data_IF_955749770489
#
_entry.id   IF_955749770489
#
_cell.length_a   1.000
_cell.length_b   1.000
_cell.length_c   1.000
_cell.angle_alpha   90.00
_cell.angle_beta   90.00
_cell.angle_gamma   90.00
#
_symmetry.space_group_name_H-M   'P 1'
#
loop_
_entity.id
_entity.type
_entity.pdbx_description
1 polymer ?
#
# COMPACT_ATOMS: atom_id res chain seq x y z
N UNK A 1 -3.18 -19.90 -7.96
CA UNK A 1 -1.76 -19.47 -8.56
C UNK A 1 -0.83 -19.67 -7.29
N UNK A 2 0.63 -19.70 -7.52
CA UNK A 2 1.56 -19.91 -6.48
C UNK A 2 2.35 -18.69 -7.17
N UNK A 3 3.15 -18.28 -6.19
CA UNK A 3 4.51 -17.32 -6.31
C UNK A 3 5.01 -17.76 -6.67
N UNK A 4 6.77 -17.05 -7.15
CA UNK A 4 7.54 -17.84 -7.67
C UNK A 4 8.47 -18.34 -6.13
N UNK A 5 8.57 -16.70 -5.15
CA UNK A 5 9.05 -16.54 -4.14
C UNK A 5 8.03 -15.96 -3.01
N UNK A 6 8.56 -16.07 -1.91
CA UNK A 6 7.64 -15.69 -0.81
C UNK A 6 8.70 -15.40 0.49
N UNK A 7 8.55 -13.92 0.82
CA UNK A 7 9.87 -13.41 1.84
C UNK A 7 9.29 -12.97 3.07
N UNK A 8 9.35 -13.07 4.10
CA UNK A 8 9.24 -13.00 5.37
C UNK A 8 10.55 -12.20 5.54
N UNK A 9 10.18 -10.58 5.78
CA UNK A 9 10.97 -9.67 6.22
C UNK A 9 10.60 -9.37 7.93
N UNK A 10 12.04 -9.65 8.22
CA UNK A 10 12.51 -9.42 10.09
C UNK A 10 13.44 -8.24 10.65
N UNK A 11 13.03 -7.43 11.34
CA UNK A 11 13.51 -6.34 11.91
C UNK A 11 15.13 -7.11 12.77
N UNK A 12 16.27 -6.53 12.20
CA UNK A 12 17.94 -6.89 12.67
C UNK A 12 17.67 -7.06 14.24
N UNK A 13 17.01 -5.79 14.59
CA UNK A 13 16.74 -5.06 15.66
C UNK A 13 16.00 -6.00 16.81
N UNK A 14 15.29 -6.51 16.59
CA UNK A 14 13.96 -7.57 17.10
C UNK A 14 14.83 -8.97 17.13
N UNK A 15 16.04 -8.99 16.15
CA UNK A 15 16.50 -10.53 16.62
C UNK A 15 17.72 -10.63 16.34
N UNK A 16 18.48 -9.76 17.05
CA UNK A 16 19.86 -9.31 16.85
C UNK A 16 20.86 -10.49 16.77
N UNK A 17 20.37 -11.35 17.48
CA UNK A 17 21.44 -13.26 16.97
C UNK A 17 20.83 -13.39 15.87
N UNK A 18 19.92 -13.36 15.10
CA UNK A 18 19.43 -13.99 14.00
C UNK A 18 18.65 -15.73 14.69
N UNK A 19 18.91 -15.80 15.90
CA UNK A 19 17.79 -16.97 16.09
C UNK A 19 16.46 -17.07 16.03
N UNK A 20 15.74 -17.82 15.45
CA UNK A 20 14.02 -17.58 15.60
C UNK A 20 13.97 -18.93 16.36
N UNK A 21 12.72 -18.20 16.79
CA UNK A 21 11.95 -20.01 17.48
C UNK A 21 11.34 -20.98 16.33
N UNK A 22 11.26 -22.06 16.65
CA UNK A 22 11.23 -23.44 15.73
C UNK A 22 10.17 -23.29 15.02
N UNK A 23 8.77 -22.49 14.95
CA UNK A 23 7.81 -22.24 14.66
C UNK A 23 8.07 -21.64 12.65
N UNK A 24 9.47 -20.91 12.61
CA UNK A 24 10.03 -20.54 11.64
C UNK A 24 10.48 -21.58 11.20
N UNK A 25 10.63 -23.05 11.20
CA UNK A 25 11.12 -23.54 10.42
C UNK A 25 10.35 -24.43 10.07
N UNK A 26 8.82 -24.56 10.40
CA UNK A 26 7.19 -24.76 9.80
C UNK A 26 7.60 -23.71 8.29
N UNK A 27 7.61 -22.33 8.14
CA UNK A 27 7.22 -21.55 6.99
C UNK A 27 8.12 -22.05 6.45
N UNK A 28 9.83 -21.98 6.63
CA UNK A 28 10.80 -22.37 5.49
C UNK A 28 10.86 -23.65 4.91
N UNK A 29 9.57 -25.21 5.36
CA UNK A 29 9.65 -26.05 5.00
C UNK A 29 8.30 -25.74 4.20
N UNK A 30 7.51 -24.63 4.13
CA UNK A 30 6.49 -24.39 3.36
C UNK A 30 6.83 -23.61 1.88
N UNK A 31 8.41 -23.25 2.00
CA UNK A 31 9.18 -22.34 0.88
C UNK A 31 8.90 -20.86 0.97
N UNK A 32 9.23 -20.10 2.38
CA UNK A 32 9.16 -19.31 2.87
C UNK A 32 10.46 -18.30 2.68
N UNK A 33 11.05 -17.66 2.41
CA UNK A 33 12.30 -17.20 2.63
C UNK A 33 12.45 -15.98 3.56
N UNK A 34 13.32 -16.20 4.28
CA UNK A 34 13.25 -15.79 5.74
C UNK A 34 14.74 -14.41 5.72
N UNK A 35 14.62 -13.63 5.71
CA UNK A 35 15.39 -12.32 5.02
C UNK A 35 15.58 -11.10 6.73
N UNK A 36 16.30 -10.58 7.02
CA UNK A 36 16.67 -9.93 8.44
C UNK A 36 17.25 -8.67 7.62
N UNK A 37 16.73 -7.20 7.53
CA UNK A 37 16.68 -6.11 7.54
C UNK A 37 16.61 -4.77 8.46
N UNK A 38 17.03 -4.07 8.10
CA UNK A 38 16.51 -2.72 9.08
C UNK A 38 15.01 -2.15 9.19
N UNK A 39 14.18 -2.35 10.26
CA UNK A 39 12.67 -2.29 10.61
C UNK A 39 12.56 -0.91 10.24
N UNK A 40 11.70 -1.00 9.10
CA UNK A 40 11.09 0.66 8.56
C UNK A 40 9.82 0.66 8.67
N UNK A 41 9.44 -0.40 10.13
CA UNK A 41 7.67 -0.13 10.16
C UNK A 41 6.80 -0.76 8.66
N UNK A 42 5.67 0.03 8.43
CA UNK A 42 4.88 -1.16 7.52
C UNK A 42 5.74 -0.85 6.32
N UNK A 43 6.64 -0.07 6.00
CA UNK A 43 7.48 0.03 4.93
C UNK A 43 8.37 -0.79 4.46
N UNK A 44 8.58 -1.59 5.47
CA UNK A 44 9.35 -3.07 5.23
C UNK A 44 9.24 -3.90 4.51
N UNK A 45 7.47 -4.07 4.01
CA UNK A 45 6.97 -4.92 3.65
C UNK A 45 7.17 -4.77 1.82
N UNK A 46 7.39 -3.92 1.52
CA UNK A 46 7.52 -3.49 -0.14
C UNK A 46 9.04 -3.24 -0.05
N UNK A 47 9.77 -2.44 0.69
CA UNK A 47 10.85 -1.53 0.41
C UNK A 47 11.85 -2.38 -0.46
N UNK A 48 12.35 -3.24 0.44
CA UNK A 48 13.54 -4.46 0.34
C UNK A 48 13.08 -5.25 -0.63
N UNK A 49 11.74 -5.65 -0.95
CA UNK A 49 11.12 -6.65 -1.81
C UNK A 49 11.43 -5.94 -3.31
N UNK A 50 11.15 -4.65 -3.60
CA UNK A 50 11.06 -3.75 -4.79
C UNK A 50 12.11 -3.48 -5.42
N UNK A 51 13.39 -3.17 -4.27
CA UNK A 51 14.57 -2.88 -4.82
C UNK A 51 15.79 -3.87 -5.17
N UNK A 52 15.46 -5.32 -4.47
CA UNK A 52 15.78 -6.45 -4.91
C UNK A 52 15.56 -7.17 -6.00
N UNK A 53 14.13 -6.98 -6.67
CA UNK A 53 13.62 -7.08 -7.55
C UNK A 53 12.69 -6.31 -8.20
N UNK A 54 13.39 -5.51 -8.86
CA UNK A 54 12.95 -3.88 -9.95
C UNK A 54 11.70 -4.25 -10.70
N UNK A 55 12.63 -5.98 -11.65
CA UNK A 55 11.93 -5.92 -12.83
C UNK A 55 10.79 -6.97 -12.44
N UNK A 56 10.26 -7.55 -11.10
CA UNK A 56 9.49 -8.56 -10.79
C UNK A 56 7.99 -7.81 -10.94
N UNK A 57 7.05 -8.36 -10.34
CA UNK A 57 5.88 -8.26 -9.68
C UNK A 57 6.19 -8.37 -8.45
N UNK A 58 5.49 -7.31 -7.32
CA UNK A 58 5.32 -7.36 -5.94
C UNK A 58 4.43 -7.30 -5.43
N UNK A 59 3.83 -8.50 -4.70
CA UNK A 59 2.64 -8.57 -4.18
C UNK A 59 2.69 -8.61 -2.40
N UNK A 60 2.19 -7.51 -1.98
CA UNK A 60 2.36 -7.17 -0.42
C UNK A 60 1.33 -7.85 0.60
N UNK A 61 1.36 -8.36 1.56
CA UNK A 61 0.36 -8.78 2.38
C UNK A 61 0.86 -8.60 4.04
N UNK A 62 -0.35 -8.67 4.77
CA UNK A 62 0.47 -8.12 6.77
C UNK A 62 0.09 -9.82 6.74
N UNK A 63 0.92 -9.70 8.15
CA UNK A 63 1.63 -11.34 8.52
C UNK A 63 0.15 -11.26 9.96
N UNK A 64 -0.31 -10.58 9.70
CA UNK A 64 -1.48 -10.96 10.99
C UNK A 64 -2.79 -11.12 9.79
N UNK A 65 -2.89 -11.43 8.67
CA UNK A 65 -4.31 -11.73 8.27
C UNK A 65 -4.78 -13.13 7.95
N UNK A 66 -5.38 -13.81 7.57
CA UNK A 66 -5.65 -14.78 6.82
C UNK A 66 -6.30 -14.78 5.55
N UNK A 67 -5.77 -14.69 4.41
CA UNK A 67 -6.20 -14.77 3.38
C UNK A 67 -6.92 -16.07 2.36
N UNK A 68 -7.40 -15.27 1.35
CA UNK A 68 -8.34 -16.39 0.36
C UNK A 68 -7.00 -17.06 -0.44
N UNK A 69 -7.05 -18.43 -0.58
CA UNK A 69 -6.33 -19.15 -1.29
C UNK A 69 -6.24 -18.81 -2.85
N UNK A 70 -7.61 -17.82 -3.55
CA UNK A 70 -7.49 -17.05 -4.88
C UNK A 70 -7.02 -15.72 -4.86
N UNK A 71 -6.42 -15.15 -3.92
CA UNK A 71 -6.28 -13.79 -3.77
C UNK A 71 -5.06 -12.90 -4.86
N UNK A 72 -4.17 -13.72 -5.21
CA UNK A 72 -3.10 -13.76 -5.55
C UNK A 72 -3.50 -13.93 -7.53
N UNK A 73 -4.44 -15.07 -7.65
CA UNK A 73 -4.68 -15.12 -8.97
C UNK A 73 -5.90 -14.16 -9.64
N UNK A 74 -6.40 -13.51 -8.90
CA UNK A 74 -7.50 -12.84 -8.91
C UNK A 74 -6.78 -11.19 -8.82
N UNK A 75 -5.75 -10.72 -8.62
CA UNK A 75 -4.89 -9.64 -8.40
C UNK A 75 -4.13 -9.61 -9.94
N UNK A 76 -4.14 -11.04 -10.28
CA UNK A 76 -2.92 -11.16 -10.97
C UNK A 76 -3.72 -11.33 -12.25
N UNK A 77 -4.84 -11.38 -12.52
CA UNK A 77 -6.01 -11.83 -13.64
C UNK A 77 -6.43 -10.27 -13.98
N UNK A 78 -6.77 -9.25 -13.02
CA UNK A 78 -6.31 -8.19 -12.51
C UNK A 78 -5.26 -7.16 -13.46
N UNK A 79 -4.49 -7.57 -13.20
CA UNK A 79 -3.16 -6.91 -13.88
C UNK A 79 -2.28 -7.39 -15.19
N UNK A 80 -3.50 -8.53 -15.71
CA UNK A 80 -3.26 -8.78 -16.96
C UNK A 80 -4.23 -8.19 -18.28
N UNK A 81 -5.34 -7.37 -16.99
CA UNK A 81 -6.44 -6.63 -17.76
C UNK A 81 -5.71 -4.69 -17.54
N UNK A 82 -5.23 -4.53 -16.45
CA UNK A 82 -4.77 -3.26 -16.39
C UNK A 82 -2.91 -3.18 -15.67
N UNK A 83 -1.95 -3.83 -16.89
CA UNK A 83 -0.72 -3.82 -16.32
C UNK A 83 -0.17 -2.75 -16.18
N UNK A 84 -0.85 -1.73 -16.06
CA UNK A 84 -0.14 0.28 -15.87
C UNK A 84 -0.51 0.24 -14.76
N UNK A 85 -1.63 -0.14 -14.06
CA UNK A 85 -1.95 0.12 -12.79
C UNK A 85 -1.26 -0.93 -11.88
N UNK A 86 -1.75 0.04 -10.06
CA UNK A 86 -1.13 -0.88 -9.08
C UNK A 86 -2.73 -1.78 -9.15
N UNK A 87 -2.64 -2.95 -8.61
CA UNK A 87 -3.75 -4.02 -8.47
C UNK A 87 -3.98 -4.10 -7.24
N UNK A 88 -5.27 -3.71 -6.65
CA UNK A 88 -5.76 -4.38 -5.35
C UNK A 88 -7.11 -4.85 -5.03
N UNK A 89 -7.06 -5.37 -3.87
CA UNK A 89 -8.33 -6.22 -3.57
C UNK A 89 -9.28 -5.43 -3.13
N UNK A 90 -8.62 -4.37 -2.80
CA UNK A 90 -9.96 -2.94 -1.98
C UNK A 90 -9.27 -1.98 -2.06
N UNK A 91 -9.70 -0.79 -2.48
CA UNK A 91 -9.50 0.57 -2.62
C UNK A 91 -10.39 1.60 -1.65
N UNK A 92 -9.77 2.43 -0.95
CA UNK A 92 -10.93 3.89 -0.79
C UNK A 92 -10.57 4.56 -1.60
N UNK A 93 -11.49 5.61 -1.66
CA UNK A 93 -11.84 6.46 -2.81
C UNK A 93 -11.51 7.87 -1.71
N UNK A 94 -10.35 8.70 -2.59
CA UNK A 94 -9.74 9.90 -1.63
C UNK A 94 -11.06 10.79 -1.94
N UNK A 95 -11.99 11.43 -0.68
CA UNK A 95 -12.55 12.80 -0.88
C UNK A 95 -11.48 14.08 -1.12
N UNK A 96 -12.30 14.71 -1.50
CA UNK A 96 -11.87 16.05 -1.92
C UNK A 96 -12.58 17.01 -1.41
N UNK A 97 -12.77 18.58 -0.39
CA UNK A 97 -13.52 19.52 -0.17
C UNK A 97 -13.36 20.30 -1.45
N UNK A 98 -14.67 21.17 -1.04
CA UNK A 98 -14.99 22.26 -2.07
C UNK A 98 -13.84 23.36 -2.73
N UNK A 99 -12.81 23.31 -2.30
CA UNK A 99 -11.89 23.80 -2.24
C UNK A 99 -10.70 23.54 -3.50
N UNK A 100 -10.95 22.05 -3.42
CA UNK A 100 -9.60 21.13 -3.92
C UNK A 100 -8.57 20.67 -2.90
N UNK A 101 -9.13 21.10 -1.24
CA UNK A 101 -7.69 20.24 -0.19
C UNK A 101 -8.31 18.97 -0.51
N UNK A 102 -7.45 18.12 -0.03
CA UNK A 102 -7.41 16.54 0.16
C UNK A 102 -8.53 16.51 1.67
N UNK A 103 -9.55 15.89 1.38
CA UNK A 103 -10.25 15.97 3.00
C UNK A 103 -9.04 14.89 3.81
N UNK A 104 -9.90 14.43 4.96
CA UNK A 104 -9.50 13.35 6.27
C UNK A 104 -9.71 12.40 5.53
N UNK A 105 -8.98 11.65 5.87
CA UNK A 105 -8.88 9.89 5.73
C UNK A 105 -10.24 9.23 5.83
N UNK A 106 -11.02 10.24 7.18
CA UNK A 106 -12.35 9.55 8.14
C UNK A 106 -13.18 9.81 7.06
N UNK A 107 -13.63 10.61 6.07
CA UNK A 107 -14.29 10.85 4.85
C UNK A 107 -14.38 10.30 3.63
N UNK A 108 -13.57 9.41 3.53
CA UNK A 108 -13.19 8.54 2.36
C UNK A 108 -13.78 7.72 2.11
N UNK A 109 -13.90 7.09 1.14
CA UNK A 109 -15.33 5.60 0.63
C UNK A 109 -14.62 4.84 0.75
N UNK A 110 -15.22 4.33 1.88
CA UNK A 110 -14.22 2.55 1.98
C UNK A 110 -14.96 1.70 1.39
N UNK A 111 -16.42 2.13 0.72
CA UNK A 111 -16.72 0.90 -0.14
C UNK A 111 -16.63 0.43 -1.44
N UNK A 112 -15.51 0.98 -2.07
CA UNK A 112 -15.34 0.71 -2.98
C UNK A 112 -15.22 -0.76 -3.49
N UNK A 113 -16.53 -1.40 -3.87
CA UNK A 113 -16.68 -3.09 -4.38
C UNK A 113 -16.57 -2.75 -5.51
N UNK A 114 -15.01 -3.13 -6.56
CA UNK A 114 -15.34 -3.24 -8.02
C UNK A 114 -15.30 -2.21 -8.46
N UNK A 115 -15.00 -2.34 -9.67
CA UNK A 115 -15.12 -2.23 -10.93
C UNK A 115 -14.50 -2.02 -12.19
N UNK A 116 -13.21 -3.01 -12.15
CA UNK A 116 -12.11 -3.03 -13.32
C UNK A 116 -11.91 -1.26 -13.98
N UNK A 117 -12.39 -0.33 -13.17
CA UNK A 117 -12.17 1.09 -12.93
C UNK A 117 -11.01 1.37 -12.66
N UNK A 118 -10.10 1.94 -13.51
CA UNK A 118 -8.68 2.93 -13.09
C UNK A 118 -9.01 4.26 -12.77
N UNK A 119 -8.62 4.62 -11.02
CA UNK A 119 -8.84 5.88 -10.81
C UNK A 119 -7.10 6.46 -10.23
N UNK A 120 -6.99 7.56 -10.37
CA UNK A 120 -5.78 8.53 -9.71
C UNK A 120 -6.66 8.56 -8.32
N UNK A 121 -8.17 9.10 -8.36
CA UNK A 121 -8.55 9.04 -6.80
C UNK A 121 -8.46 7.81 -5.55
N UNK A 122 -8.65 6.58 -6.40
CA UNK A 122 -8.10 5.55 -5.37
C UNK A 122 -6.94 5.16 -4.78
N UNK A 123 -6.88 4.72 -3.61
CA UNK A 123 -5.96 4.57 -2.66
C UNK A 123 -5.87 2.83 -2.46
N UNK A 124 -4.96 2.44 -2.78
CA UNK A 124 -4.81 0.63 -1.94
C UNK A 124 -5.22 0.54 -1.04
N UNK A 125 -5.32 -0.30 -0.79
CA UNK A 125 -5.83 -0.96 1.55
C UNK A 125 -4.77 -1.81 1.52
N UNK A 126 -3.47 -1.39 2.07
CA UNK A 126 -2.81 -2.75 2.23
C UNK A 126 -3.07 -4.14 2.58
N UNK A 127 -3.35 -3.74 4.31
CA UNK A 127 -3.91 -5.04 4.56
C UNK A 127 -5.18 -6.26 3.80
N UNK A 128 -5.70 -5.67 2.47
CA UNK A 128 -6.47 -6.91 1.68
C UNK A 128 -5.50 -7.61 0.67
N UNK A 129 -4.08 -6.64 0.68
CA UNK A 129 -3.15 -7.10 -0.47
C UNK A 129 -3.28 -6.26 -1.36
N UNK A 130 -1.83 -6.01 -2.18
CA UNK A 130 -1.80 -5.12 -2.95
C UNK A 130 -0.81 -5.77 -3.90
N UNK A 131 -1.37 -5.60 -5.43
CA UNK A 131 0.15 -6.10 -6.20
C UNK A 131 0.32 -4.96 -7.00
N UNK A 132 2.16 -4.96 -6.98
CA UNK A 132 2.27 -3.34 -7.62
C UNK A 132 3.45 -4.13 -8.75
N UNK A 133 3.05 -3.47 -10.03
CA UNK A 133 3.86 -3.93 -11.05
C UNK A 133 5.25 -3.44 -10.62
N UNK A 134 6.07 -4.04 -12.24
CA UNK A 134 7.56 -3.21 -12.19
C UNK A 134 7.50 -2.09 -12.22
N UNK A 135 8.16 -1.17 -11.85
CA UNK A 135 8.35 0.24 -11.58
C UNK A 135 7.53 1.32 -11.62
N UNK A 136 6.55 0.69 -10.85
CA UNK A 136 5.31 1.74 -10.90
C UNK A 136 5.84 2.23 -9.89
N UNK A 137 6.32 2.85 -8.59
CA UNK A 137 6.86 4.26 -7.99
C UNK A 137 7.77 4.54 -8.45
N UNK A 138 7.59 5.98 -7.73
CA UNK A 138 8.79 7.35 -7.94
C UNK A 138 9.57 6.60 -7.27
N UNK A 139 10.99 7.08 -7.60
CA UNK A 139 12.40 6.94 -6.70
C UNK A 139 12.45 7.26 -5.45
N UNK A 140 11.94 8.44 -5.17
CA UNK A 140 11.24 8.74 -3.84
C UNK A 140 10.51 7.83 -2.86
N UNK A 141 10.05 7.05 -3.58
CA UNK A 141 9.32 5.83 -2.09
C UNK A 141 10.81 5.20 -1.76
N UNK A 142 11.83 5.17 -1.87
CA UNK A 142 12.91 4.56 -1.52
C UNK A 142 13.69 5.42 -0.83
N UNK A 143 13.15 7.08 -0.30
CA UNK A 143 14.00 7.75 0.35
C UNK A 143 13.60 7.46 1.82
N UNK A 144 14.66 6.99 2.48
CA UNK A 144 14.33 6.59 4.30
C UNK A 144 13.84 7.56 4.65
N UNK A 145 15.32 8.37 4.64
CA UNK A 145 14.78 9.90 5.55
C UNK A 145 13.32 10.54 5.18
N UNK A 146 13.08 10.69 3.80
CA UNK A 146 11.36 11.17 3.97
C UNK A 146 10.74 10.26 4.25
N UNK A 147 10.67 9.01 4.91
CA UNK A 147 9.70 7.76 5.07
C UNK A 147 9.30 8.28 6.37
N UNK A 148 10.55 8.20 7.20
CA UNK A 148 10.75 8.92 8.34
C UNK A 148 10.56 9.98 9.01
N UNK A 149 10.41 11.02 8.18
CA UNK A 149 10.09 12.11 8.44
C UNK A 149 8.33 12.38 8.22
N UNK A 150 8.16 12.30 7.26
CA UNK A 150 6.68 12.64 6.91
C UNK A 150 5.78 11.56 6.81
N UNK A 151 5.68 10.09 6.55
CA UNK A 151 5.18 9.06 6.67
C UNK A 151 5.65 7.79 6.99
N UNK A 152 5.96 7.52 8.53
CA UNK A 152 6.70 6.82 9.59
C UNK A 152 5.92 5.39 9.61
N UNK A 153 4.21 5.71 9.17
CA UNK A 153 3.54 4.57 9.82
C UNK A 153 1.89 4.82 9.04
N UNK A 154 2.14 5.59 7.96
CA UNK A 154 1.17 5.15 6.66
C UNK A 154 1.69 4.92 5.51
N UNK A 155 2.19 3.89 5.29
CA UNK A 155 2.66 3.37 3.71
C UNK A 155 1.54 3.36 2.95
N UNK A 156 0.39 2.58 3.23
CA UNK A 156 -0.51 2.91 1.82
C UNK A 156 -0.51 4.94 1.80
N UNK A 157 -0.74 5.61 2.21
CA UNK A 157 -0.87 6.93 2.16
C UNK A 157 0.35 7.61 1.44
N UNK A 158 1.77 7.04 2.02
CA UNK A 158 3.15 7.00 0.97
C UNK A 158 2.84 6.75 -0.27
N UNK A 159 2.90 5.36 -0.33
CA UNK A 159 2.61 4.20 -1.61
C UNK A 159 1.91 4.94 -2.91
N UNK A 160 0.62 5.73 -2.01
CA UNK A 160 -0.60 7.00 -3.24
C UNK A 160 0.52 7.83 -3.64
N UNK A 161 0.65 8.91 -3.06
CA UNK A 161 2.08 9.62 -3.54
C UNK A 161 3.22 9.01 -4.48
N UNK A 162 3.49 8.29 -4.51
CA UNK A 162 4.62 7.80 -5.00
C UNK A 162 4.26 7.19 -6.11
N UNK A 163 3.15 6.54 -6.51
CA UNK A 163 2.44 5.83 -7.62
C UNK A 163 2.04 6.99 -8.61
N UNK A 164 1.10 8.09 -8.07
CA UNK A 164 0.54 9.06 -8.38
C UNK A 164 2.00 9.92 -9.39
N UNK A 165 3.11 10.08 -8.69
CA UNK A 165 4.06 10.88 -8.53
C UNK A 165 4.95 10.13 -10.37
N UNK A 166 4.97 8.68 -10.12
CA UNK A 166 5.13 8.09 -11.23
C UNK A 166 4.11 7.74 -12.66
N UNK A 167 2.66 8.40 -12.37
CA UNK A 167 1.35 8.25 -12.85
C UNK A 167 1.05 7.03 -13.41
N UNK A 168 0.93 6.30 -12.05
CA UNK A 168 0.33 4.77 -12.02
C UNK A 168 -1.15 5.13 -11.17
N UNK A 169 -2.17 4.47 -12.03
CA UNK A 169 -3.25 4.37 -10.58
C UNK A 169 -3.71 2.86 -10.23
N UNK A 170 -4.74 3.29 -9.39
CA UNK A 170 -5.16 2.33 -8.87
C UNK A 170 -6.29 1.56 -9.30
N UNK A 171 -6.16 0.12 -9.33
CA UNK A 171 -7.47 -0.46 -9.70
C UNK A 171 -7.60 -1.81 -8.64
N UNK A 172 -9.33 -1.77 -8.13
CA UNK A 172 -9.37 -2.37 -7.46
C UNK A 172 -10.26 -3.75 -8.01
N UNK A 173 -9.74 -4.95 -7.46
CA UNK A 173 -10.40 -5.75 -8.06
C UNK A 173 -11.39 -6.65 -7.12
N UNK A 174 -12.20 -5.96 -6.02
CA UNK A 174 -13.46 -5.85 -5.07
C UNK A 174 -13.28 -6.86 -4.71
N UNK A 175 -13.39 -7.26 -3.36
CA UNK A 175 -13.98 -7.96 -2.66
C UNK A 175 -14.76 -8.52 -1.52
N UNK A 176 -15.68 -9.21 -1.57
CA UNK A 176 -16.60 -9.35 -0.26
C UNK A 176 -15.64 -9.70 0.69
N UNK A 177 -15.93 -8.05 1.55
CA UNK A 177 -15.48 -8.26 2.67
C UNK A 177 -15.84 -9.88 3.42
N UNK A 178 -15.05 -10.71 3.98
CA UNK A 178 -15.73 -12.26 4.85
C UNK A 178 -15.69 -11.80 5.99
N UNK A 179 -15.80 -10.82 6.77
CA UNK A 179 -15.31 -10.18 7.95
C UNK A 179 -14.83 -11.26 8.89
N UNK A 180 -13.57 -10.81 9.56
CA UNK A 180 -12.86 -11.54 11.05
C UNK A 180 -11.58 -12.33 10.45
N UNK A 181 -11.11 -11.35 9.36
CA UNK A 181 -10.00 -12.44 8.39
C UNK A 181 -8.49 -11.84 9.34
N UNK A 182 -8.81 -11.53 10.71
CA UNK A 182 -7.38 -10.94 11.28
C UNK A 182 -7.05 -12.16 12.36
N UNK A 183 -6.02 -12.42 12.37
CA UNK A 183 -5.44 -13.40 13.52
C UNK A 183 -5.90 -13.12 15.22
N UNK A 184 -6.48 -13.41 15.55
CA UNK A 184 -6.83 -13.30 17.57
C UNK A 184 -5.54 -13.07 18.13
N UNK A 185 -5.77 -12.23 18.67
CA UNK A 185 -4.73 -11.65 19.21
C UNK A 185 -3.56 -10.95 18.81
N UNK A 186 -3.51 -11.35 17.86
CA UNK A 186 -2.70 -9.77 16.66
C UNK A 186 -2.76 -8.54 17.41
N UNK A 187 -4.33 -8.04 17.47
CA UNK A 187 -4.24 -6.53 17.83
C UNK A 187 -4.02 -5.95 18.73
N UNK A 188 -3.24 -5.85 19.20
CA UNK A 188 -2.69 -5.43 20.74
C UNK A 188 -3.33 -3.85 20.84
N UNK A 189 -3.19 -3.32 21.93
CA UNK A 189 -3.17 -1.79 22.40
C UNK A 189 -2.46 -0.83 21.64
N UNK A 190 -1.18 -1.42 21.10
CA UNK A 190 -0.17 0.09 20.37
C UNK A 190 -0.18 -0.85 18.79
N UNK A 191 -1.23 -1.02 18.40
CA UNK A 191 -1.06 -1.30 16.87
C UNK A 191 -1.56 -0.30 16.12
N UNK A 192 -0.72 -0.45 14.84
CA UNK A 192 -0.66 0.98 14.02
C UNK A 192 -2.39 1.65 13.80
N UNK A 193 -3.29 0.56 13.66
CA UNK A 193 -4.58 0.89 13.37
C UNK A 193 -5.04 2.18 14.61
N UNK A 194 -4.60 1.69 15.87
CA UNK A 194 -5.03 2.94 17.07
C UNK A 194 -4.25 4.20 16.54
N UNK A 195 -3.02 4.40 16.48
CA UNK A 195 -2.24 5.39 15.96
C UNK A 195 -2.77 5.80 14.70
N UNK A 196 -3.07 5.28 13.63
CA UNK A 196 -4.02 6.36 12.33
C UNK A 196 -4.82 6.21 12.00
N UNK A 197 -5.58 5.37 12.80
CA UNK A 197 -7.09 5.96 12.63
C UNK A 197 -7.50 6.63 14.34
N UNK A 198 -7.91 5.75 15.16
CA UNK A 198 -8.38 6.35 16.41
C UNK A 198 -7.72 8.10 16.53
N UNK A 199 -5.97 7.99 16.70
CA UNK A 199 -5.59 9.10 17.15
C UNK A 199 -5.33 10.03 15.64
N UNK A 200 -5.74 9.88 14.40
CA UNK A 200 -5.83 10.56 13.43
C UNK A 200 -4.27 10.93 13.04
N UNK A 201 -3.27 9.80 13.13
CA UNK A 201 -2.07 9.47 12.55
C UNK A 201 -1.85 9.45 10.71
N UNK A 202 -3.57 9.36 10.55
CA UNK A 202 -3.35 9.33 8.88
C UNK A 202 -3.64 10.44 8.45
N UNK A 203 -4.27 11.26 9.15
CA UNK A 203 -4.69 12.76 9.01
C UNK A 203 -3.24 13.62 8.80
N UNK A 204 -2.60 13.52 9.81
CA UNK A 204 -1.08 14.16 10.21
C UNK A 204 -0.37 13.84 8.80
N UNK A 205 0.22 12.53 8.49
CA UNK A 205 0.92 12.08 7.86
C UNK A 205 0.55 12.08 6.34
N UNK A 206 -0.87 12.37 5.71
CA UNK A 206 -1.31 12.91 4.80
C UNK A 206 -1.37 14.36 4.67
N UNK A 207 -1.21 14.90 5.73
CA UNK A 207 -1.11 16.73 5.27
C UNK A 207 0.61 16.69 5.18
N UNK A 208 1.31 16.21 6.18
CA UNK A 208 2.79 16.20 5.76
C UNK A 208 3.34 15.72 4.57
N UNK A 209 2.81 14.90 4.14
CA UNK A 209 2.85 14.61 1.93
C UNK A 209 2.43 15.72 1.16
N UNK A 210 1.13 16.06 1.64
CA UNK A 210 0.29 17.14 0.89
C UNK A 210 1.38 18.19 1.18
N UNK A 211 1.93 19.08 2.00
CA UNK A 211 2.64 19.91 2.42
C UNK A 211 4.07 19.83 1.38
N UNK A 212 4.45 18.92 1.99
CA UNK A 212 6.04 18.30 0.87
C UNK A 212 5.87 18.39 -0.27
N UNK A 213 4.91 17.82 -0.75
CA UNK A 213 4.78 17.78 -2.28
C UNK A 213 3.93 18.27 -3.39
N UNK A 214 3.52 19.47 -2.46
CA UNK A 214 2.64 20.46 -2.83
C UNK A 214 2.98 21.46 -4.37
N UNK A 215 4.37 21.55 -4.27
CA UNK A 215 4.85 22.18 -5.67
C UNK A 215 5.44 21.17 -6.95
N UNK A 216 4.97 19.99 -6.71
CA UNK A 216 5.28 18.89 -7.63
C UNK A 216 4.29 18.56 -8.41
N UNK A 217 4.54 18.86 -9.77
CA UNK A 217 3.88 18.37 -10.84
C UNK A 217 4.17 17.92 -12.04
N UNK A 218 3.29 17.14 -12.53
CA UNK A 218 3.51 15.99 -13.51
C UNK A 218 4.07 16.93 -14.73
N UNK A 219 5.78 16.97 -15.42
CA UNK A 219 6.26 17.59 -16.06
C UNK A 219 5.35 17.54 -17.89
N UNK A 220 4.68 16.49 -18.10
CA UNK A 220 3.63 16.64 -19.10
C UNK A 220 2.92 17.86 -19.28
N UNK A 221 2.23 17.83 -18.56
CA UNK A 221 0.89 18.34 -17.92
C UNK A 221 1.10 19.60 -17.54
N UNK A 222 2.20 19.97 -16.37
CA UNK A 222 2.02 20.83 -15.19
C UNK A 222 0.86 20.69 -13.99
N UNK A 223 0.17 19.63 -14.19
CA UNK A 223 -0.85 19.47 -13.36
C UNK A 223 -0.20 19.20 -11.74
N UNK A 224 -0.32 19.23 -10.87
CA UNK A 224 -0.06 19.22 -9.27
C UNK A 224 -1.04 17.97 -8.87
N UNK A 225 -0.09 17.03 -8.08
CA UNK A 225 -0.68 15.89 -7.37
C UNK A 225 -2.24 15.68 -7.47
N UNK A 226 -2.60 16.93 -6.51
CA UNK A 226 -3.76 16.85 -5.86
C UNK A 226 -4.89 17.11 -7.07
N UNK A 227 -4.36 17.88 -7.82
CA UNK A 227 -5.58 18.54 -9.14
C UNK A 227 -5.76 17.11 -9.94
N UNK A 228 -4.39 16.01 -10.66
CA UNK A 228 -4.80 14.95 -10.76
C UNK A 228 -5.96 14.02 -10.54
N UNK A 229 -5.18 13.92 -8.42
CA UNK A 229 -6.56 12.82 -7.93
C UNK A 229 -7.76 13.50 -8.38
N UNK A 230 -7.91 14.93 -8.13
CA UNK A 230 -9.42 15.44 -8.02
C UNK A 230 -10.24 15.13 -9.60
N UNK A 231 -9.03 15.64 -10.66
CA UNK A 231 -9.42 15.61 -11.90
C UNK A 231 -10.53 14.09 -12.34
N UNK A 232 -10.53 13.00 -11.59
CA UNK A 232 -10.65 11.76 -11.79
C UNK A 232 -12.28 11.99 -11.23
N UNK A 233 -12.44 12.44 -10.30
CA UNK A 233 -13.93 12.39 -9.85
C UNK A 233 -14.39 13.37 -10.51
N UNK A 234 -14.00 14.44 -10.81
CA UNK A 234 -15.01 15.26 -11.80
C UNK A 234 -15.35 14.60 -13.24
N UNK A 235 -14.41 13.95 -13.43
CA UNK A 235 -15.19 13.21 -14.59
C UNK A 235 -15.99 11.97 -14.51
N UNK A 236 -16.47 11.50 -13.68
CA UNK A 236 -16.91 10.64 -13.29
C UNK A 236 -18.78 11.30 -12.73
N UNK A 237 -18.65 12.66 -12.05
CA UNK A 237 -19.92 13.37 -11.80
C UNK A 237 -20.97 13.97 -12.73
N UNK A 238 -20.12 13.86 -14.48
CA UNK A 238 -20.69 14.57 -15.75
C UNK A 238 -21.31 13.36 -16.44
#
# INVERSE_FOLDING_TARGET
MKPDKIILWLGEDRFPDKKLPKIFDKLKACGVDIEFREDLGPHTKYYYAMKEFPEDIVITFDDDWIYRNDLIEKMYKSYIKHPSCVNCMQATKIAFLEDGSMGSDTIWDYRIISADLESFQYSAIGVWGVLYPPHCLHEEAFNVESIKKLCPKHDDGWLKFMEVMKGFKVVSVGTESTGKNCIYGSQGKETLSIYNIANGGNDIQLTALVRAYNDWTIESTGQTMLEIMNEDAKTKSS
#
